data_IF_135553090447
#
_entry.id   IF_135553090447
#
_cell.length_a   1.000
_cell.length_b   1.000
_cell.length_c   1.000
_cell.angle_alpha   90.00
_cell.angle_beta   90.00
_cell.angle_gamma   90.00
#
_symmetry.space_group_name_H-M   'P 1'
#
loop_
_entity.id
_entity.type
_entity.pdbx_description
1 polymer ?
#
# COMPACT_ATOMS: atom_id res chain seq x y z
N UNK A 1 -3.79 6.41 -5.71
CA UNK A 1 -4.15 7.39 -6.58
C UNK A 1 -4.00 8.78 -5.80
N UNK A 2 -4.31 10.07 -6.35
CA UNK A 2 -3.97 11.25 -5.73
C UNK A 2 -5.27 11.94 -5.71
N UNK A 3 -5.51 12.25 -4.07
CA UNK A 3 -6.81 13.07 -4.09
C UNK A 3 -6.77 14.36 -3.96
N UNK A 4 -5.21 14.75 -4.86
CA UNK A 4 -5.10 16.20 -4.92
C UNK A 4 -3.89 16.43 -5.74
N UNK A 5 -4.47 17.38 -7.06
CA UNK A 5 -3.78 17.81 -7.74
C UNK A 5 -2.60 18.02 -7.46
N UNK A 6 -1.55 17.20 -7.94
CA UNK A 6 0.11 17.70 -7.61
C UNK A 6 0.82 17.67 -8.70
N UNK A 7 1.74 18.71 -8.93
CA UNK A 7 3.05 19.63 -10.01
C UNK A 7 4.08 19.30 -9.25
N UNK A 8 5.32 19.34 -10.26
CA UNK A 8 6.56 19.04 -10.02
C UNK A 8 6.87 19.89 -11.31
N UNK A 9 8.24 20.11 -10.57
CA UNK A 9 9.26 20.54 -11.66
C UNK A 9 9.79 19.50 -12.95
N UNK A 10 9.76 20.12 -14.15
CA UNK A 10 10.34 18.65 -15.01
C UNK A 10 11.49 17.91 -14.48
N UNK A 11 11.46 16.75 -14.72
CA UNK A 11 12.74 16.15 -14.01
C UNK A 11 13.94 17.01 -15.21
N UNK A 12 15.22 16.93 -14.62
CA UNK A 12 16.26 17.26 -15.60
C UNK A 12 16.67 15.87 -16.86
N UNK A 13 16.95 16.89 -17.91
CA UNK A 13 17.05 16.13 -19.08
C UNK A 13 15.85 15.44 -20.30
N UNK A 14 14.80 16.23 -19.38
CA UNK A 14 13.39 16.17 -19.47
C UNK A 14 12.60 17.52 -20.94
N UNK A 15 13.26 18.26 -20.27
CA UNK A 15 12.78 19.74 -20.60
C UNK A 15 13.29 19.93 -22.03
N UNK A 16 12.77 20.79 -22.58
CA UNK A 16 12.44 21.08 -24.39
C UNK A 16 13.31 22.09 -24.51
N UNK A 17 13.30 22.46 -25.34
CA UNK A 17 13.57 23.86 -25.96
C UNK A 17 11.78 24.79 -26.08
N UNK A 18 11.48 25.84 -25.51
CA UNK A 18 10.47 26.48 -25.70
C UNK A 18 9.41 25.80 -24.48
N UNK A 19 9.97 24.50 -23.85
CA UNK A 19 9.03 24.16 -22.58
C UNK A 19 9.30 24.34 -21.45
N UNK A 20 10.10 25.43 -21.19
CA UNK A 20 10.91 25.58 -19.90
C UNK A 20 10.50 25.74 -18.83
N UNK A 21 9.25 26.31 -19.04
CA UNK A 21 7.90 26.89 -18.13
C UNK A 21 7.06 25.90 -17.94
N UNK A 22 7.22 24.91 -18.73
CA UNK A 22 5.78 23.49 -17.96
C UNK A 22 6.10 23.00 -17.21
N UNK A 23 5.10 22.32 -16.12
CA UNK A 23 5.41 21.16 -14.92
C UNK A 23 4.49 20.08 -15.04
N UNK A 24 5.44 19.04 -14.71
CA UNK A 24 4.61 17.56 -14.25
C UNK A 24 3.37 17.80 -13.52
N UNK A 25 2.11 17.24 -13.76
CA UNK A 25 1.21 16.51 -13.50
C UNK A 25 1.33 15.45 -12.84
N UNK A 26 1.51 15.31 -11.45
CA UNK A 26 1.42 13.85 -11.21
C UNK A 26 0.34 12.77 -11.58
N UNK A 27 0.35 11.39 -12.03
CA UNK A 27 -1.05 10.80 -11.99
C UNK A 27 -1.02 10.01 -11.27
N UNK A 28 -0.33 9.58 -10.55
CA UNK A 28 0.19 8.60 -9.05
C UNK A 28 1.22 9.20 -7.90
N UNK A 29 1.10 9.06 -6.86
CA UNK A 29 2.16 9.40 -5.74
C UNK A 29 3.33 8.78 -6.15
N UNK A 30 4.21 9.72 -5.76
CA UNK A 30 5.51 9.49 -5.84
C UNK A 30 6.33 9.12 -4.45
N UNK A 31 7.08 7.68 -4.06
CA UNK A 31 7.84 7.95 -2.93
C UNK A 31 8.62 9.29 -2.64
N UNK A 32 8.81 9.71 -1.05
CA UNK A 32 8.73 10.93 -0.48
C UNK A 32 8.02 12.15 -0.37
N UNK A 33 6.70 12.21 -1.27
CA UNK A 33 5.94 12.33 -1.16
C UNK A 33 4.87 13.21 0.12
N UNK A 34 5.05 13.63 0.85
CA UNK A 34 4.29 13.83 2.16
C UNK A 34 2.85 13.06 3.11
N UNK A 35 2.14 13.28 1.58
CA UNK A 35 1.14 12.46 1.33
C UNK A 35 1.39 10.81 1.25
N UNK A 36 1.99 10.57 0.32
CA UNK A 36 2.24 9.23 0.15
C UNK A 36 2.03 8.06 0.75
N UNK A 37 2.92 8.06 2.29
CA UNK A 37 2.58 6.59 2.92
C UNK A 37 1.11 6.66 3.59
N UNK A 38 0.45 7.94 3.37
CA UNK A 38 -0.83 7.76 3.86
C UNK A 38 -1.84 7.18 3.20
N UNK A 39 -1.62 7.93 1.69
CA UNK A 39 -2.61 7.29 0.60
C UNK A 39 -1.90 5.87 0.36
N UNK A 40 -0.65 5.38 0.32
CA UNK A 40 -0.87 3.37 0.43
C UNK A 40 -1.21 3.10 1.39
N UNK A 41 -0.76 3.58 2.55
CA UNK A 41 -1.53 2.82 3.73
C UNK A 41 -3.40 2.86 3.44
N UNK A 42 -4.06 3.69 2.80
CA UNK A 42 -5.38 3.72 3.07
C UNK A 42 -5.71 2.76 1.79
N UNK A 43 -4.95 2.45 0.86
CA UNK A 43 -5.27 1.73 -0.17
C UNK A 43 -5.29 0.22 0.33
N UNK A 44 -3.85 -0.28 1.33
CA UNK A 44 -3.57 -1.57 1.80
C UNK A 44 -4.79 -1.64 2.76
N UNK A 45 -5.21 -1.06 3.38
CA UNK A 45 -5.90 -1.23 4.49
C UNK A 45 -7.75 -1.40 3.66
N UNK A 46 -7.74 -0.39 2.77
CA UNK A 46 -8.96 -0.97 1.77
C UNK A 46 -8.90 -2.79 1.53
N UNK A 47 -7.84 -2.82 0.47
CA UNK A 47 -7.46 -3.40 0.01
C UNK A 47 -7.83 -5.21 0.82
N UNK A 48 -6.96 -4.99 2.44
CA UNK A 48 -7.01 -6.45 2.95
C UNK A 48 -8.45 -6.46 4.05
N UNK A 49 -9.17 -5.20 4.11
CA UNK A 49 -10.61 -5.49 4.33
C UNK A 49 -11.21 -6.12 3.20
N UNK A 50 -11.15 -6.08 2.36
CA UNK A 50 -11.57 -6.62 0.87
C UNK A 50 -11.46 -8.17 0.27
N UNK A 51 -10.58 -8.44 1.01
CA UNK A 51 -10.14 -9.70 0.83
C UNK A 51 -10.05 -10.59 2.13
N UNK A 52 -11.64 -9.90 2.80
CA UNK A 52 -12.03 -10.50 4.85
C UNK A 52 -10.87 -10.68 5.62
N UNK A 53 -9.89 -9.86 5.77
CA UNK A 53 -8.89 -9.42 6.78
C UNK A 53 -9.76 -8.35 7.81
N UNK A 54 -9.20 -8.66 9.01
CA UNK A 54 -9.57 -7.31 9.76
C UNK A 54 -9.17 -6.93 10.56
N UNK A 55 -8.50 -5.30 10.89
CA UNK A 55 -8.02 -4.78 11.35
C UNK A 55 -8.30 -4.60 12.98
N UNK A 56 -7.14 -5.23 13.57
CA UNK A 56 -6.36 -5.12 14.66
C UNK A 56 -7.31 -4.11 15.70
N UNK A 57 -8.10 -3.93 16.90
CA UNK A 57 -8.89 -2.88 17.66
C UNK A 57 -7.37 -2.17 18.56
N UNK A 58 -6.44 -2.78 18.98
CA UNK A 58 -5.38 -1.93 19.36
C UNK A 58 -4.36 -1.37 18.24
N UNK A 59 -4.40 -1.74 17.29
CA UNK A 59 -2.81 -1.73 16.35
C UNK A 59 -3.80 -1.53 15.20
N UNK A 60 -3.11 -0.50 14.12
CA UNK A 60 -3.73 -0.22 12.99
C UNK A 60 -3.21 -0.74 11.51
N UNK A 61 -1.91 -0.91 12.15
CA UNK A 61 -1.18 -1.55 11.44
C UNK A 61 -1.08 -3.72 11.42
N UNK A 62 -2.12 -4.28 12.27
CA UNK A 62 -1.79 -5.48 12.33
C UNK A 62 -3.30 -5.97 11.81
N UNK A 63 -3.16 -6.85 10.98
CA UNK A 63 -4.54 -7.65 10.31
C UNK A 63 -4.49 -8.91 10.91
N UNK A 64 -5.52 -9.33 10.99
CA UNK A 64 -5.85 -10.63 11.32
C UNK A 64 -7.31 -11.11 10.22
N UNK A 65 -6.99 -12.44 9.92
CA UNK A 65 -8.14 -13.67 9.54
C UNK A 65 -8.09 -14.92 10.76
N UNK A 66 -9.87 -14.65 10.92
CA UNK A 66 -9.68 -15.90 11.79
C UNK A 66 -11.21 -16.97 10.87
N UNK A 67 -11.20 -17.91 10.43
CA UNK A 67 -11.67 -18.79 9.72
C UNK A 67 -12.31 -19.47 10.80
N UNK A 68 -13.46 -20.23 10.60
CA UNK A 68 -14.15 -21.79 11.31
C UNK A 68 -13.06 -22.56 11.36
N UNK A 69 -12.41 -23.12 12.65
CA UNK A 69 -11.71 -24.04 12.74
C UNK A 69 -10.58 -24.18 11.95
N UNK A 70 -9.96 -23.17 11.61
CA UNK A 70 -8.65 -23.11 11.53
C UNK A 70 -7.87 -22.21 12.40
N UNK A 71 -6.87 -21.95 12.56
CA UNK A 71 -5.77 -21.10 13.43
C UNK A 71 -5.51 -19.65 12.83
N UNK A 72 -5.66 -18.74 13.19
CA UNK A 72 -5.41 -17.28 12.61
C UNK A 72 -4.43 -17.28 11.79
N UNK A 73 -4.60 -16.50 10.95
CA UNK A 73 -3.64 -15.66 9.96
C UNK A 73 -3.17 -14.10 10.31
N UNK A 74 -2.37 -13.63 10.63
CA UNK A 74 -1.79 -13.04 11.09
C UNK A 74 -0.83 -11.89 10.38
N UNK A 75 -0.70 -10.65 9.81
CA UNK A 75 -0.17 -9.73 9.00
C UNK A 75 -0.16 -8.59 9.55
N UNK A 76 1.53 -7.64 9.89
CA UNK A 76 2.07 -6.97 10.55
C UNK A 76 2.44 -5.57 9.29
N UNK A 77 2.29 -5.05 9.87
CA UNK A 77 2.53 -3.96 8.39
C UNK A 77 3.42 -2.85 9.27
N UNK A 78 4.43 -2.78 8.85
CA UNK A 78 5.28 -1.72 9.19
C UNK A 78 6.15 -0.67 7.68
N UNK A 79 5.26 0.31 8.01
CA UNK A 79 5.61 1.22 6.12
C UNK A 79 5.55 0.00 4.96
N UNK A 80 6.63 -0.25 4.71
CA UNK A 80 6.67 -1.04 3.61
C UNK A 80 7.35 -2.96 3.66
N UNK A 81 7.22 -3.05 4.87
CA UNK A 81 7.50 -4.25 4.50
C UNK A 81 6.20 -5.03 5.73
N UNK A 82 6.36 -6.62 5.29
CA UNK A 82 4.93 -7.05 5.76
C UNK A 82 5.71 -8.36 6.56
N UNK A 83 5.11 -8.53 7.86
CA UNK A 83 5.69 -9.92 8.97
C UNK A 83 4.29 -10.72 8.55
N UNK A 84 4.18 -12.05 7.91
CA UNK A 84 2.81 -12.43 7.84
C UNK A 84 3.41 -14.02 9.23
N UNK A 85 2.67 -13.90 9.94
CA UNK A 85 2.61 -14.91 11.32
C UNK A 85 1.51 -15.85 10.63
N UNK A 86 1.10 -17.23 10.70
CA UNK A 86 0.06 -18.28 10.35
C UNK A 86 0.51 -19.58 11.01
N UNK A 87 -0.32 -20.63 11.33
CA UNK A 87 0.51 -22.19 11.26
C UNK A 87 0.36 -22.83 10.45
N UNK A 88 -0.51 -22.23 9.08
CA UNK A 88 -0.85 -22.94 7.57
C UNK A 88 0.26 -22.58 6.43
N UNK A 89 0.64 -22.97 6.18
CA UNK A 89 1.96 -22.47 5.18
C UNK A 89 1.08 -22.35 4.00
N UNK A 90 0.09 -23.03 3.46
CA UNK A 90 -0.92 -23.30 2.39
C UNK A 90 -1.34 -21.48 2.39
N UNK A 91 -1.74 -21.80 3.17
CA UNK A 91 -2.80 -20.19 3.78
C UNK A 91 -1.73 -18.70 4.02
N UNK A 92 -0.63 -18.80 4.04
CA UNK A 92 0.83 -17.97 3.93
C UNK A 92 1.36 -17.87 2.74
N UNK A 93 1.25 -18.67 1.82
CA UNK A 93 1.66 -18.38 -0.15
C UNK A 93 0.25 -17.89 -0.32
N UNK A 94 -0.98 -18.48 -0.13
CA UNK A 94 -1.80 -17.93 -0.69
C UNK A 94 -1.76 -15.95 -0.15
N UNK A 95 -2.14 -15.69 0.69
CA UNK A 95 -1.38 -14.44 1.08
C UNK A 95 -1.11 -13.60 0.20
N UNK A 96 0.83 -14.10 0.57
CA UNK A 96 1.59 -13.51 -0.54
C UNK A 96 1.20 -14.16 -1.63
N UNK A 97 0.85 -14.50 -2.60
CA UNK A 97 0.43 -14.25 -3.83
C UNK A 97 -0.58 -13.73 -4.32
N UNK A 98 -1.58 -13.20 -3.63
CA UNK A 98 -2.61 -11.84 -3.28
C UNK A 98 -2.11 -10.54 -3.34
N UNK A 99 -0.91 -10.40 -2.49
CA UNK A 99 -0.50 -9.07 -2.02
C UNK A 99 0.79 -9.22 -2.92
N UNK A 100 0.91 -10.09 -3.76
CA UNK A 100 2.01 -9.77 -5.01
C UNK A 100 1.26 -9.45 -6.55
N UNK A 101 0.19 -9.13 -6.40
CA UNK A 101 -0.78 -8.68 -7.62
C UNK A 101 -0.70 -7.15 -7.52
#
# INVERSE_FOLDING_TARGET
DLEEDIYMEQPEGLVKPGEEKLVCRLRKSLYGLKQAPRQWYKQFDSYMLKIGYQRCEYDCCVYVQCRDGHPPIILLLYVDDMLIAGSNMDDIVELKRLLGR
#
